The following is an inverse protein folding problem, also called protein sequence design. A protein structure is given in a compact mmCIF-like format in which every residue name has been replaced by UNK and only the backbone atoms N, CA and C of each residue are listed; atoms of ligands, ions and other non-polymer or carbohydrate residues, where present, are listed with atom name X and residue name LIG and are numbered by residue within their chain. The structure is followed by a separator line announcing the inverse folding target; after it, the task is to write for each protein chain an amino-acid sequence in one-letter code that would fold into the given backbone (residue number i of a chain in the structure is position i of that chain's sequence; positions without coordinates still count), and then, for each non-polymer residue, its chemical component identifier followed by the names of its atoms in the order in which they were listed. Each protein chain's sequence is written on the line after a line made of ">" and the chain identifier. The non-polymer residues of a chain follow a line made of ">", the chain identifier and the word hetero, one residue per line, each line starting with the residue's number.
data_IF_471263075591
#
_entry.id   IF_471263075591
#
_cell.length_a   1.000
_cell.length_b   1.000
_cell.length_c   1.000
_cell.angle_alpha   90.00
_cell.angle_beta   90.00
_cell.angle_gamma   90.00
#
_symmetry.space_group_name_H-M   'P 1'
#
loop_
_entity.id
_entity.type
_entity.pdbx_description
1 polymer ?
#
# COMPACT_ATOMS: atom_id res chain seq x y z
N UNK A 1 -30.89 23.50 31.87
CA UNK A 1 -29.87 24.28 32.49
C UNK A 1 -28.53 23.15 31.82
N UNK A 2 -27.66 23.39 29.96
CA UNK A 2 -27.12 23.03 29.16
C UNK A 2 -26.81 21.58 29.55
N UNK A 3 -26.99 20.60 28.81
CA UNK A 3 -26.40 19.46 27.89
C UNK A 3 -25.22 20.01 27.53
N UNK A 4 -23.89 19.23 27.37
CA UNK A 4 -23.00 19.83 26.21
C UNK A 4 -22.32 18.46 26.00
N UNK A 5 -23.33 17.26 25.04
CA UNK A 5 -22.19 16.71 24.52
C UNK A 5 -21.64 16.83 24.08
N UNK A 6 -19.91 17.01 23.91
CA UNK A 6 -18.97 16.71 23.16
C UNK A 6 -19.33 16.15 21.84
N UNK A 7 -18.94 17.25 20.40
CA UNK A 7 -19.04 17.36 19.28
C UNK A 7 -18.15 16.30 19.12
N UNK A 8 -18.88 15.28 18.95
CA UNK A 8 -17.82 13.59 18.11
C UNK A 8 -18.05 13.95 17.07
N UNK A 9 -17.06 14.72 16.21
CA UNK A 9 -16.21 14.99 14.71
C UNK A 9 -16.35 13.33 14.89
N UNK A 10 -17.64 13.49 13.52
CA UNK A 10 -17.32 11.99 12.92
C UNK A 10 -15.70 11.57 12.84
N UNK A 11 -15.11 11.08 13.43
CA UNK A 11 -13.73 10.57 12.50
C UNK A 11 -13.92 9.54 11.63
N UNK A 12 -14.76 9.54 10.79
CA UNK A 12 -14.82 9.25 9.38
C UNK A 12 -13.38 8.28 9.14
N UNK A 13 -14.01 6.49 9.64
CA UNK A 13 -13.07 5.82 10.09
C UNK A 13 -12.40 5.85 8.77
N UNK A 14 -11.68 5.90 8.13
CA UNK A 14 -10.68 5.77 6.85
C UNK A 14 -10.16 4.22 6.54
N UNK A 15 -11.27 3.77 6.07
CA UNK A 15 -11.07 2.18 5.55
C UNK A 15 -9.96 2.09 4.85
N UNK A 16 -8.79 1.64 5.67
CA UNK A 16 -7.53 1.01 4.74
C UNK A 16 -7.65 -0.42 4.35
N UNK A 17 -6.82 -0.34 2.72
CA UNK A 17 -6.86 -1.59 1.89
C UNK A 17 -5.25 -1.89 2.01
N UNK A 18 -5.03 -2.94 2.16
CA UNK A 18 -4.12 -3.65 1.93
C UNK A 18 -4.15 -4.75 0.24
N UNK A 19 -2.97 -3.99 -0.41
CA UNK A 19 -2.90 -4.74 -1.77
C UNK A 19 -1.56 -5.45 -2.11
N UNK A 20 -1.59 -6.46 -2.46
CA UNK A 20 -0.38 -7.55 -2.46
C UNK A 20 0.10 -6.87 -4.10
N UNK A 21 1.26 -6.90 -4.46
CA UNK A 21 1.86 -7.11 -5.81
C UNK A 21 3.05 -7.57 -5.57
N UNK A 22 3.06 -8.62 -7.28
CA UNK A 22 4.03 -9.75 -7.40
C UNK A 22 5.02 -8.80 -8.24
N UNK A 23 6.05 -8.98 -8.29
CA UNK A 23 7.20 -8.46 -9.32
C UNK A 23 7.78 -9.54 -10.24
N UNK A 24 8.09 -10.08 -10.63
CA UNK A 24 8.98 -11.15 -11.57
C UNK A 24 11.00 -10.41 -10.86
N UNK A 25 11.42 -10.16 -9.92
CA UNK A 25 13.16 -10.25 -9.78
C UNK A 25 13.13 -10.36 -8.71
N UNK A 26 14.37 -10.39 -8.25
CA UNK A 26 15.22 -10.56 -6.89
C UNK A 26 15.87 -9.40 -6.78
N UNK A 27 15.54 -8.59 -7.72
CA UNK A 27 16.09 -7.16 -7.38
C UNK A 27 15.42 -6.00 -6.94
N UNK A 28 15.17 -6.26 -5.15
CA UNK A 28 14.28 -5.23 -4.21
C UNK A 28 15.00 -4.40 -4.12
N UNK A 29 16.03 -3.66 -4.29
CA UNK A 29 16.70 -2.17 -4.13
C UNK A 29 15.70 -1.57 -5.67
N UNK A 30 16.13 -2.25 -6.70
CA UNK A 30 15.70 -1.30 -7.74
C UNK A 30 14.52 -1.18 -8.03
N UNK A 31 13.39 -2.35 -7.16
CA UNK A 31 12.18 -2.04 -7.12
C UNK A 31 11.61 -1.12 -6.30
N UNK A 32 12.45 -0.89 -4.88
CA UNK A 32 12.42 0.40 -4.10
C UNK A 32 12.37 1.31 -4.89
N UNK A 33 13.20 1.55 -5.36
CA UNK A 33 13.98 2.86 -6.40
C UNK A 33 12.70 3.10 -6.93
N UNK A 34 12.43 2.52 -8.11
CA UNK A 34 11.08 2.43 -8.95
C UNK A 34 9.74 2.56 -8.09
N UNK A 35 9.87 2.03 -6.94
CA UNK A 35 8.66 2.50 -6.20
C UNK A 35 8.66 4.04 -5.79
N UNK A 36 9.37 4.40 -5.26
CA UNK A 36 10.21 5.78 -4.58
C UNK A 36 9.83 7.18 -5.38
N UNK A 37 9.95 6.34 -6.97
CA UNK A 37 10.15 7.44 -8.06
C UNK A 37 8.69 7.52 -8.01
N UNK A 38 7.94 6.35 -8.46
CA UNK A 38 6.64 6.33 -8.94
C UNK A 38 5.33 6.71 -7.99
N UNK A 39 5.88 7.01 -6.34
CA UNK A 39 4.58 7.27 -5.42
C UNK A 39 4.91 8.27 -4.66
N UNK A 40 6.33 8.47 -4.79
CA UNK A 40 6.86 9.84 -4.23
C UNK A 40 6.57 9.73 -2.84
N UNK A 41 6.09 11.68 -2.09
CA UNK A 41 5.62 11.91 -1.02
C UNK A 41 4.56 10.88 -0.72
N UNK A 42 3.92 10.45 -1.49
CA UNK A 42 2.45 8.94 -1.34
C UNK A 42 2.71 8.37 -0.64
N UNK A 43 3.87 7.94 -0.41
CA UNK A 43 4.51 6.39 -0.23
C UNK A 43 3.89 6.58 1.67
N UNK A 44 2.88 5.78 1.90
CA UNK A 44 2.84 5.33 3.00
C UNK A 44 3.84 4.28 3.57
N UNK A 45 3.44 2.87 4.64
CA UNK A 45 3.89 1.82 5.05
C UNK A 45 3.98 1.29 4.02
N UNK A 46 4.88 0.71 3.44
CA UNK A 46 4.88 -0.82 2.70
C UNK A 46 5.96 -1.68 3.21
N UNK A 47 5.61 -2.69 2.88
CA UNK A 47 6.96 -4.17 3.21
C UNK A 47 6.95 -4.44 2.16
N UNK A 48 8.28 -4.70 1.38
CA UNK A 48 8.93 -5.43 0.33
C UNK A 48 10.03 -6.29 1.03
N UNK A 49 9.66 -7.80 0.23
CA UNK A 49 10.32 -8.83 0.83
C UNK A 49 10.57 -9.28 -0.31
N UNK A 50 11.41 -9.92 -0.27
CA UNK A 50 12.12 -11.39 -1.79
C UNK A 50 11.82 -12.72 -1.50
N UNK A 51 11.23 -12.98 -2.23
CA UNK A 51 10.58 -14.54 -2.22
C UNK A 51 12.10 -15.30 -2.94
N UNK A 52 12.99 -16.08 -2.43
CA UNK A 52 13.50 -16.87 -3.32
C UNK A 52 13.53 -17.75 -3.88
N UNK A 53 12.11 -18.44 -3.30
CA UNK A 53 11.70 -19.54 -4.16
C UNK A 53 11.03 -19.49 -5.15
N UNK A 54 10.00 -18.53 -5.46
CA UNK A 54 9.64 -18.22 -6.65
C UNK A 54 10.73 -17.02 -7.19
N UNK A 55 11.67 -16.48 -7.10
CA UNK A 55 12.61 -16.13 -8.04
C UNK A 55 11.95 -14.21 -8.36
N UNK A 56 11.08 -13.89 -7.16
CA UNK A 56 9.93 -12.59 -7.16
C UNK A 56 9.44 -11.89 -5.82
N UNK A 57 9.84 -10.15 -6.23
CA UNK A 57 9.87 -9.41 -4.98
C UNK A 57 8.30 -9.70 -4.78
N UNK A 58 8.11 -9.49 -3.43
CA UNK A 58 6.44 -9.71 -2.86
C UNK A 58 6.84 -7.65 -2.18
N UNK A 59 5.27 -7.02 -2.54
CA UNK A 59 5.53 -5.93 -2.30
C UNK A 59 3.99 -5.89 -1.77
N UNK A 60 4.15 -5.53 -0.32
CA UNK A 60 2.53 -5.58 0.33
C UNK A 60 2.28 -3.87 0.73
N UNK A 61 1.29 -3.28 -0.26
CA UNK A 61 0.89 -1.96 -0.02
C UNK A 61 -0.52 -1.46 0.98
N UNK A 62 -0.16 -0.83 1.89
CA UNK A 62 -1.57 -0.20 2.63
C UNK A 62 -1.88 1.22 2.11
N UNK A 63 -3.03 1.51 1.74
CA UNK A 63 -3.59 2.97 1.71
C UNK A 63 -5.29 2.96 1.96
N UNK A 64 -5.75 4.37 2.00
CA UNK A 64 -6.65 4.39 1.91
C UNK A 64 -7.51 4.14 0.78
N UNK A 65 -8.99 3.45 1.10
CA UNK A 65 -9.83 2.78 -0.48
C UNK A 65 -9.95 3.80 -1.30
N UNK A 66 -10.14 5.36 -0.90
CA UNK A 66 -10.41 6.35 -2.44
C UNK A 66 -8.78 6.59 -2.77
N UNK A 67 -7.70 6.15 -2.50
CA UNK A 67 -6.72 6.59 -3.01
C UNK A 67 -6.15 5.30 -3.93
N UNK A 68 -7.11 4.43 -3.81
CA UNK A 68 -6.25 2.87 -4.70
C UNK A 68 -5.91 3.27 -5.73
N UNK A 69 -6.99 3.48 -6.73
CA UNK A 69 -6.96 3.75 -8.19
C UNK A 69 -5.65 4.32 -8.38
N UNK A 70 -5.40 5.79 -7.75
CA UNK A 70 -4.09 6.78 -7.70
C UNK A 70 -2.84 5.93 -7.32
N UNK A 71 -2.41 4.80 -6.63
CA UNK A 71 -1.65 4.21 -6.44
C UNK A 71 -1.86 2.55 -7.70
N UNK A 72 -2.78 2.38 -7.70
CA UNK A 72 -2.30 1.42 -9.15
C UNK A 72 -2.02 1.91 -10.17
N UNK A 73 -2.48 2.59 -10.50
CA UNK A 73 -2.04 3.63 -11.96
C UNK A 73 -0.42 4.20 -11.89
N UNK A 74 0.30 4.46 -10.57
CA UNK A 74 0.98 4.88 -10.27
C UNK A 74 2.27 3.70 -10.42
N UNK A 75 1.87 2.52 -9.88
CA UNK A 75 2.73 1.40 -9.67
C UNK A 75 2.40 0.62 -11.18
N UNK A 76 1.32 0.75 -12.09
CA UNK A 76 1.21 0.21 -13.43
C UNK A 76 2.84 1.39 -13.95
N UNK A 77 2.28 2.45 -14.08
CA UNK A 77 3.36 3.15 -14.30
C UNK A 77 5.26 2.99 -14.31
N UNK A 78 5.23 2.69 -12.46
CA UNK A 78 6.74 2.94 -12.33
C UNK A 78 7.27 1.19 -12.42
N UNK A 79 6.25 0.17 -12.54
CA UNK A 79 6.15 -1.18 -12.25
C UNK A 79 5.60 -1.77 -13.24
N UNK A 80 5.97 -1.56 -14.65
CA UNK A 80 5.12 -2.42 -16.15
C UNK A 80 5.19 -3.75 -15.49
N UNK A 81 6.27 -4.37 -15.01
CA UNK A 81 5.55 -6.00 -14.79
C UNK A 81 5.41 -6.56 -13.56
N UNK A 82 4.46 -5.31 -12.50
CA UNK A 82 3.76 -5.85 -11.36
C UNK A 82 2.40 -6.58 -12.00
N UNK A 83 2.35 -7.98 -10.67
CA UNK A 83 1.09 -8.41 -11.07
C UNK A 83 0.23 -8.00 -9.41
N UNK A 84 -0.95 -7.50 -9.54
CA UNK A 84 -1.98 -6.91 -8.74
C UNK A 84 -2.31 -7.76 -8.28
N UNK A 85 -2.16 -8.42 -7.14
CA UNK A 85 -2.94 -9.41 -6.49
C UNK A 85 -4.37 -9.33 -5.37
N UNK A 86 -5.15 -9.61 -4.74
CA UNK A 86 -6.45 -9.16 -4.47
C UNK A 86 -6.37 -8.08 -3.30
N UNK A 87 -7.19 -7.19 -3.25
CA UNK A 87 -7.14 -6.03 -2.52
C UNK A 87 -7.83 -6.68 -1.46
N UNK A 88 -7.49 -6.18 0.09
CA UNK A 88 -7.96 -6.79 1.45
C UNK A 88 -8.35 -5.66 2.17
N UNK A 89 -8.86 -5.81 3.18
CA UNK A 89 -8.64 -4.89 4.53
C UNK A 89 -7.56 -4.25 4.86
N UNK A 90 -7.03 -3.32 5.17
CA UNK A 90 -6.19 -3.29 6.05
C UNK A 90 -5.89 -3.77 7.51
N UNK A 91 -5.46 -4.74 7.99
CA UNK A 91 -5.58 -4.85 9.58
C UNK A 91 -4.09 -3.84 9.95
N UNK A 92 -3.78 -3.49 10.40
CA UNK A 92 -2.90 -2.82 10.81
C UNK A 92 -1.87 -3.46 10.72
N UNK A 93 -1.01 -3.02 10.54
CA UNK A 93 0.64 -3.78 10.11
C UNK A 93 1.26 -3.46 11.43
N UNK A 94 1.12 -4.57 12.15
CA UNK A 94 1.44 -4.50 13.98
C UNK A 94 2.82 -4.67 13.37
N UNK A 95 3.87 -4.33 13.14
CA UNK A 95 5.54 -4.59 13.15
C UNK A 95 5.98 -5.25 14.22
N UNK A 96 6.19 -6.78 13.95
CA UNK A 96 6.74 -7.84 14.84
C UNK A 96 8.13 -7.50 14.75
#
# INVERSE_FOLDING_TARGET
>A
MSDILPAQRTHARVERVALTIRIDTLDALNVRLALHRALGERIGVYVLSVDHVHAQSVLQLQCERGQLDALMHAVMSGLPRAEFGPVLPAYAMTGQ
#
